data_IF_640950394722
#
_entry.id   IF_640950394722
#
_cell.length_a   1.000
_cell.length_b   1.000
_cell.length_c   1.000
_cell.angle_alpha   90.00
_cell.angle_beta   90.00
_cell.angle_gamma   90.00
#
_symmetry.space_group_name_H-M   'P 1'
#
loop_
_entity.id
_entity.type
_entity.pdbx_description
1 polymer ?
#
# COMPACT_ATOMS: atom_id res chain seq x y z
N UNK A 1 7.20 -0.88 -13.79
CA UNK A 1 8.33 -0.74 -14.17
C UNK A 1 9.38 -1.09 -13.01
N UNK A 2 9.08 -0.09 -11.83
CA UNK A 2 10.51 -0.01 -11.23
C UNK A 2 10.78 -1.54 -10.54
N UNK A 3 9.75 -2.37 -10.24
CA UNK A 3 10.30 -3.89 -10.04
C UNK A 3 10.99 -4.35 -11.16
N UNK A 4 11.08 -4.05 -12.56
CA UNK A 4 11.70 -4.93 -13.35
C UNK A 4 12.58 -4.33 -13.49
N UNK A 5 13.14 -3.38 -13.17
CA UNK A 5 14.53 -2.69 -13.52
C UNK A 5 15.21 -3.19 -12.66
N UNK A 6 15.18 -4.23 -11.72
CA UNK A 6 16.22 -4.64 -10.61
C UNK A 6 16.21 -6.69 -11.27
N UNK A 7 15.64 -6.47 -12.35
CA UNK A 7 15.62 -7.98 -12.85
C UNK A 7 16.14 -9.15 -11.58
N UNK A 8 14.54 -8.99 -10.76
CA UNK A 8 14.18 -9.71 -9.69
C UNK A 8 13.22 -10.44 -10.17
N UNK A 9 12.96 -11.80 -10.00
CA UNK A 9 11.34 -12.61 -10.20
C UNK A 9 10.89 -12.48 -9.10
N UNK A 10 9.47 -11.86 -9.93
CA UNK A 10 8.31 -11.54 -9.07
C UNK A 10 7.15 -11.92 -9.60
N UNK A 11 6.05 -11.94 -8.86
CA UNK A 11 4.70 -12.35 -8.66
C UNK A 11 3.56 -10.87 -8.48
N UNK A 12 2.62 -10.67 -9.09
CA UNK A 12 1.66 -9.71 -8.61
C UNK A 12 0.02 -10.03 -8.81
N UNK A 13 -0.51 -9.83 -7.46
CA UNK A 13 -1.99 -10.63 -7.75
C UNK A 13 -2.48 -9.25 -7.31
N UNK A 14 -3.97 -9.32 -7.79
CA UNK A 14 -4.95 -8.26 -7.36
C UNK A 14 -6.50 -8.91 -6.47
N UNK A 15 -6.91 -8.14 -5.69
CA UNK A 15 -8.15 -8.59 -4.91
C UNK A 15 -8.00 -10.41 -4.90
N UNK A 16 -6.57 -10.77 -3.84
CA UNK A 16 -6.15 -11.81 -3.96
C UNK A 16 -6.63 -12.21 -2.13
N UNK A 17 -7.84 -12.68 -2.30
CA UNK A 17 -8.74 -13.41 -0.63
C UNK A 17 -8.04 -14.10 0.08
N UNK A 18 -6.91 -14.68 -0.81
CA UNK A 18 -6.16 -15.51 0.60
C UNK A 18 -5.52 -14.26 1.76
N UNK A 19 -5.06 -13.12 0.82
CA UNK A 19 -4.33 -12.42 1.84
C UNK A 19 -5.89 -11.41 2.05
N UNK A 20 -6.59 -11.73 2.67
CA UNK A 20 -8.10 -11.23 3.62
C UNK A 20 -7.75 -9.56 3.71
N UNK A 21 -7.58 -8.49 4.42
CA UNK A 21 -7.80 -7.29 4.56
C UNK A 21 -6.15 -6.62 4.05
N UNK A 22 -5.99 -7.32 2.97
CA UNK A 22 -4.56 -6.24 2.47
C UNK A 22 -4.56 -7.10 1.31
N UNK A 23 -5.74 -7.16 0.42
CA UNK A 23 -6.52 -8.15 -1.20
C UNK A 23 -5.96 -7.62 -1.99
N UNK A 24 -6.06 -5.97 -1.80
CA UNK A 24 -6.13 -4.97 -3.33
C UNK A 24 -4.94 -5.47 -4.11
N UNK A 25 -3.48 -5.60 -4.06
CA UNK A 25 -2.06 -5.94 -3.96
C UNK A 25 -1.58 -6.41 -3.43
N UNK A 26 -1.24 -7.93 -4.10
CA UNK A 26 0.27 -8.64 -3.58
C UNK A 26 1.12 -8.75 -4.24
N UNK A 27 2.39 -8.41 -3.76
CA UNK A 27 3.63 -8.55 -4.70
C UNK A 27 4.64 -9.38 -3.94
N UNK A 28 4.92 -10.28 -4.57
CA UNK A 28 6.07 -11.22 -4.20
C UNK A 28 7.00 -10.79 -5.37
N UNK A 29 8.11 -11.01 -3.93
CA UNK A 29 9.82 -10.84 -5.38
C UNK A 29 10.65 -11.74 -4.43
N UNK A 30 11.47 -12.35 -4.96
CA UNK A 30 12.96 -13.29 -4.73
C UNK A 30 13.94 -12.28 -4.91
N UNK A 31 14.67 -12.00 -3.54
CA UNK A 31 15.91 -11.27 -3.38
C UNK A 31 16.42 -12.20 -2.31
N UNK A 32 17.52 -12.78 -2.96
CA UNK A 32 18.88 -13.38 -2.14
C UNK A 32 18.59 -14.75 -1.59
N UNK A 33 17.63 -16.14 -2.25
CA UNK A 33 16.76 -16.63 -1.81
C UNK A 33 15.62 -16.48 -0.67
N UNK A 34 15.38 -15.09 -0.29
CA UNK A 34 14.24 -14.92 0.51
C UNK A 34 13.42 -14.30 -0.62
N UNK A 35 12.19 -14.79 -0.29
CA UNK A 35 10.55 -14.68 -0.45
C UNK A 35 10.53 -13.16 0.34
N UNK A 36 9.97 -12.10 -0.42
CA UNK A 36 9.84 -10.79 0.19
C UNK A 36 7.90 -11.15 -0.53
N UNK A 37 7.31 -10.79 0.79
CA UNK A 37 5.83 -10.54 0.49
C UNK A 37 5.47 -8.95 0.88
N UNK A 38 4.86 -8.37 -0.41
CA UNK A 38 4.37 -7.18 0.02
C UNK A 38 2.55 -6.82 0.14
N UNK A 39 2.25 -6.53 1.08
CA UNK A 39 0.61 -6.95 1.27
C UNK A 39 -0.04 -5.17 1.29
N UNK A 40 -0.54 -5.17 0.29
CA UNK A 40 -0.96 -3.65 0.47
C UNK A 40 -2.70 -3.49 0.27
N UNK A 41 -3.18 -2.78 0.88
CA UNK A 41 -4.58 -2.20 1.14
C UNK A 41 -4.24 -0.87 0.50
N UNK A 42 -4.91 -0.52 -0.45
CA UNK A 42 -5.52 1.00 -1.00
C UNK A 42 -6.85 1.10 -0.25
N UNK A 43 -6.81 2.75 -0.51
CA UNK A 43 -8.15 3.47 0.52
C UNK A 43 -8.55 4.82 -0.86
N UNK A 44 -9.32 5.41 -1.04
CA UNK A 44 -9.62 6.45 -2.10
C UNK A 44 -10.64 7.46 -1.08
N UNK A 45 -10.17 8.79 -1.52
CA UNK A 45 -11.33 9.55 -0.74
C UNK A 45 -11.80 10.76 -2.18
N UNK A 46 -12.35 11.08 -2.74
CA UNK A 46 -12.90 11.46 -3.77
C UNK A 46 -12.29 13.28 -3.24
N UNK A 47 -13.40 13.70 -2.14
CA UNK A 47 -13.35 14.94 -1.85
C UNK A 47 -11.97 15.16 -1.34
N UNK A 48 -10.97 14.12 -0.78
CA UNK A 48 -9.55 14.18 -0.14
C UNK A 48 -9.46 15.65 1.02
N UNK A 49 -11.26 15.95 1.35
CA UNK A 49 -10.76 16.57 2.81
C UNK A 49 -11.13 15.74 4.34
N UNK A 50 -11.79 14.30 4.08
CA UNK A 50 -11.76 13.51 5.05
C UNK A 50 -10.22 13.17 5.66
N UNK A 51 -10.02 13.30 6.59
CA UNK A 51 -8.52 12.81 7.22
C UNK A 51 -9.28 12.17 8.08
N UNK A 52 -7.42 11.21 8.48
CA UNK A 52 -7.79 9.64 9.31
C UNK A 52 -7.71 10.29 10.72
N UNK A 53 -9.08 10.13 11.31
CA UNK A 53 -8.39 10.56 12.64
C UNK A 53 -8.69 9.41 14.05
N UNK A 54 -8.16 9.59 14.78
CA UNK A 54 -8.40 8.59 15.95
C UNK A 54 -9.97 8.06 16.26
N UNK A 55 -10.77 8.57 16.09
CA UNK A 55 -11.97 8.18 15.76
C UNK A 55 -12.39 6.51 14.57
N UNK A 56 -11.60 6.93 13.73
CA UNK A 56 -11.71 6.55 12.53
C UNK A 56 -10.64 5.09 12.51
N UNK A 57 -9.38 5.21 13.28
CA UNK A 57 -8.82 4.11 13.53
C UNK A 57 -9.23 3.09 14.77
N UNK A 58 -9.71 3.75 15.98
CA UNK A 58 -9.89 3.46 17.10
C UNK A 58 -11.32 2.81 17.34
N UNK A 59 -12.06 2.16 16.38
CA UNK A 59 -13.51 1.63 16.49
C UNK A 59 -13.55 0.14 15.62
N UNK A 60 -14.78 -0.25 16.01
CA UNK A 60 -15.00 -1.90 14.96
C UNK A 60 -15.38 -2.18 14.04
N UNK A 61 -15.89 -0.88 13.54
CA UNK A 61 -16.48 -0.69 12.19
C UNK A 61 -15.80 0.25 11.09
N UNK A 62 -15.99 0.28 9.61
CA UNK A 62 -15.25 1.35 9.47
C UNK A 62 -13.68 1.34 8.57
N UNK A 63 -13.29 2.13 7.36
CA UNK A 63 -12.75 1.72 6.51
C UNK A 63 -10.93 2.12 6.85
N UNK A 64 -10.85 3.29 7.82
CA UNK A 64 -9.72 2.79 8.61
C UNK A 64 -9.36 1.98 9.71
N UNK A 65 -10.27 1.25 10.49
CA UNK A 65 -10.32 0.29 11.72
C UNK A 65 -9.18 0.19 11.98
N UNK A 66 -8.38 0.06 12.70
CA UNK A 66 -7.04 -1.10 12.88
C UNK A 66 -7.15 -2.48 13.53
N UNK A 67 -8.40 -2.26 14.35
CA UNK A 67 -8.34 -3.78 14.52
C UNK A 67 -8.79 -4.97 13.32
N UNK A 68 -10.02 -4.50 12.36
CA UNK A 68 -9.43 -5.37 10.82
C UNK A 68 -8.04 -5.65 10.34
N UNK A 69 -7.30 -4.57 10.43
CA UNK A 69 -5.86 -4.45 9.92
C UNK A 69 -5.38 -5.77 10.52
N UNK A 70 -5.48 -5.64 11.94
CA UNK A 70 -4.47 -6.65 12.91
C UNK A 70 -5.36 -8.05 12.54
N UNK A 71 -6.65 -7.70 12.64
CA UNK A 71 -7.04 -9.56 12.59
C UNK A 71 -6.87 -10.10 10.92
N UNK A 72 -6.54 -9.03 9.79
CA UNK A 72 -6.07 -9.81 8.50
C UNK A 72 -4.36 -10.04 8.85
N UNK A 73 -3.77 -9.05 9.02
CA UNK A 73 -1.95 -9.28 9.67
C UNK A 73 -2.42 -11.34 9.92
N UNK A 74 -2.72 -11.30 11.31
CA UNK A 74 -2.74 -12.35 12.03
C UNK A 74 -3.08 -13.49 10.86
N UNK A 75 -4.22 -13.35 10.15
CA UNK A 75 -4.87 -14.24 8.72
C UNK A 75 -3.97 -14.82 8.16
N UNK A 76 -3.28 -13.90 7.78
CA UNK A 76 -2.20 -13.68 6.62
C UNK A 76 -0.57 -14.22 7.12
N UNK A 77 -0.09 -14.35 8.51
CA UNK A 77 0.30 -14.95 9.33
C UNK A 77 0.48 -16.57 9.44
N UNK A 78 -0.95 -16.83 9.92
CA UNK A 78 -1.09 -18.23 9.75
C UNK A 78 -1.71 -19.19 8.71
N UNK A 79 -1.73 -18.47 6.97
CA UNK A 79 -2.02 -18.65 6.48
C UNK A 79 -0.62 -19.06 5.88
N UNK A 80 -0.83 -20.85 5.64
CA UNK A 80 0.22 -21.48 4.77
C UNK A 80 1.19 -20.97 3.28
N UNK A 81 -0.46 -20.12 2.55
CA UNK A 81 0.25 -20.14 1.19
C UNK A 81 1.25 -19.48 1.18
N UNK A 82 1.41 -18.02 2.26
CA UNK A 82 2.36 -17.00 2.17
C UNK A 82 3.65 -17.42 3.02
N UNK A 83 4.43 -18.49 3.01
CA UNK A 83 5.63 -18.76 3.42
C UNK A 83 6.65 -18.05 2.86
N UNK A 84 7.36 -17.62 4.01
CA UNK A 84 8.07 -16.35 3.25
C UNK A 84 8.80 -15.76 4.64
N UNK A 85 10.31 -15.06 4.58
CA UNK A 85 10.66 -14.51 5.80
C UNK A 85 10.27 -13.05 5.99
N UNK A 86 10.33 -12.41 5.14
CA UNK A 86 9.81 -11.06 5.04
C UNK A 86 8.18 -10.83 4.78
N UNK A 87 7.41 -10.36 5.52
CA UNK A 87 6.12 -9.49 5.07
C UNK A 87 5.81 -8.02 5.33
N UNK A 88 6.28 -6.94 4.81
CA UNK A 88 5.36 -5.51 4.78
C UNK A 88 3.87 -5.83 4.26
N UNK A 89 3.38 -4.66 5.36
CA UNK A 89 1.91 -4.60 5.27
C UNK A 89 1.36 -2.79 4.77
N UNK A 90 1.29 -2.49 4.05
CA UNK A 90 1.06 -1.14 3.73
C UNK A 90 -0.37 -0.50 3.64
N UNK A 91 -0.58 0.48 3.98
CA UNK A 91 -2.25 0.98 3.95
C UNK A 91 -2.05 2.17 2.95
N UNK A 92 -2.22 2.38 1.76
CA UNK A 92 -2.12 3.26 0.70
C UNK A 92 -3.04 3.75 0.84
N UNK A 93 -3.07 5.66 0.88
CA UNK A 93 -4.22 6.36 0.57
C UNK A 93 -4.15 7.69 0.54
N UNK A 94 -5.17 8.06 -0.45
CA UNK A 94 -4.77 9.91 -0.52
C UNK A 94 -4.80 10.82 0.10
N UNK A 95 -5.90 10.72 1.54
CA UNK A 95 -5.70 11.28 2.40
C UNK A 95 -4.66 11.13 3.56
N UNK A 96 -4.68 12.44 3.97
CA UNK A 96 -3.67 12.32 5.39
C UNK A 96 -4.56 11.84 6.74
N UNK A 97 -3.06 12.22 7.64
CA UNK A 97 -3.72 12.12 9.25
C UNK A 97 -4.85 13.19 9.59
N UNK A 98 -5.27 13.55 10.31
CA UNK A 98 -6.24 14.50 11.18
C UNK A 98 -4.97 14.64 12.58
N UNK A 99 -3.77 15.79 11.84
CA UNK A 99 -3.05 15.82 13.02
C UNK A 99 -2.97 17.16 13.83
N UNK A 100 -2.92 17.36 14.65
CA UNK A 100 -3.00 18.99 15.89
C UNK A 100 -2.03 19.67 15.25
N UNK A 101 -0.69 19.65 14.45
CA UNK A 101 0.40 20.12 13.93
C UNK A 101 0.40 20.51 12.61
N UNK A 102 0.88 21.76 12.15
CA UNK A 102 1.08 21.82 10.24
C UNK A 102 2.74 21.00 10.37
N UNK A 103 3.35 20.93 11.78
CA UNK A 103 5.03 20.96 11.30
C UNK A 103 5.40 19.74 11.04
N UNK A 104 6.28 19.30 10.20
CA UNK A 104 6.98 18.15 9.65
C UNK A 104 7.86 17.39 10.87
N UNK A 105 7.42 16.78 11.49
CA UNK A 105 8.25 16.28 13.28
C UNK A 105 8.26 14.89 13.02
N UNK A 106 9.30 14.35 13.60
CA UNK A 106 9.81 12.45 13.22
C UNK A 106 8.68 12.06 13.80
N UNK A 107 8.05 12.48 15.16
CA UNK A 107 6.42 12.09 15.76
C UNK A 107 5.78 13.07 15.45
N UNK A 108 4.32 12.35 15.11
CA UNK A 108 3.29 13.40 15.05
C UNK A 108 2.38 13.02 15.64
N UNK A 109 1.11 13.80 16.39
CA UNK A 109 0.18 13.54 17.13
C UNK A 109 -0.87 14.07 16.51
N UNK A 110 -1.91 12.84 16.35
CA UNK A 110 -2.99 12.66 15.79
C UNK A 110 -3.80 13.83 16.86
N UNK A 111 -5.18 14.76 16.11
CA UNK A 111 -5.80 15.46 16.81
C UNK A 111 -7.10 14.26 17.64
N UNK A 112 -6.89 15.16 18.58
CA UNK A 112 -7.67 14.52 20.10
C UNK A 112 -9.31 14.34 20.04
N UNK A 113 -9.74 13.65 20.34
CA UNK A 113 -11.25 13.41 19.84
C UNK A 113 -12.09 14.50 21.35
N UNK A 114 -12.89 15.14 21.05
CA UNK A 114 -13.58 16.00 22.08
C UNK A 114 -14.45 15.43 22.62
N UNK A 115 -15.25 14.32 22.27
CA UNK A 115 -16.48 13.72 22.81
C UNK A 115 -15.93 12.22 22.49
N UNK A 116 -17.23 11.24 22.68
CA UNK A 116 -17.17 9.76 22.75
C UNK A 116 -15.98 8.92 23.33
N UNK A 117 -16.33 8.09 22.97
CA UNK A 117 -15.77 6.50 23.38
C UNK A 117 -14.07 6.99 23.56
N UNK A 118 -13.56 7.21 22.64
CA UNK A 118 -12.22 7.65 22.65
C UNK A 118 -11.63 9.19 22.87
N UNK A 119 -12.27 9.74 23.39
CA UNK A 119 -11.89 11.11 24.56
C UNK A 119 -10.50 10.69 24.86
N UNK A 120 -10.21 12.44 24.48
CA UNK A 120 -8.62 12.42 25.30
C UNK A 120 -7.51 11.08 25.33
N UNK A 121 -7.67 10.04 23.83
CA UNK A 121 -6.92 9.70 23.59
C UNK A 121 -6.00 10.05 22.88
N UNK A 122 -4.87 10.06 23.14
CA UNK A 122 -3.82 10.55 22.19
C UNK A 122 -2.97 9.37 21.44
N UNK A 123 -3.04 9.80 20.23
CA UNK A 123 -2.44 8.33 18.98
C UNK A 123 -1.20 9.47 18.81
N UNK A 124 -0.04 8.63 18.08
CA UNK A 124 1.34 8.99 17.40
C UNK A 124 1.29 8.22 16.67
N UNK A 125 1.88 8.94 15.56
CA UNK A 125 2.97 8.29 14.80
C UNK A 125 4.48 8.90 14.03
N UNK A 126 5.00 8.03 14.16
CA UNK A 126 6.48 7.88 13.47
C UNK A 126 6.69 8.40 12.14
N UNK A 127 7.35 9.40 11.90
CA UNK A 127 7.83 9.33 10.32
C UNK A 127 8.51 8.68 9.88
N UNK A 128 8.23 7.87 8.53
CA UNK A 128 9.28 6.98 7.83
C UNK A 128 10.20 7.68 6.68
N UNK A 129 11.53 8.05 6.97
CA UNK A 129 12.58 8.41 5.94
C UNK A 129 13.29 7.60 5.10
N UNK A 130 13.43 6.50 5.85
CA UNK A 130 14.36 5.80 4.65
C UNK A 130 13.44 5.53 3.27
N UNK A 131 14.05 5.94 2.29
CA UNK A 131 13.30 5.81 0.62
C UNK A 131 12.81 4.48 0.64
N UNK A 132 11.73 4.17 -0.01
CA UNK A 132 10.95 2.62 -0.67
C UNK A 132 10.58 3.43 -2.25
N UNK A 133 10.67 2.51 -2.61
CA UNK A 133 10.72 2.78 -4.27
C UNK A 133 9.57 2.55 -4.76
N UNK A 134 8.64 1.89 -3.69
CA UNK A 134 7.38 1.58 -4.39
C UNK A 134 6.43 2.50 -3.79
N UNK A 135 6.25 2.94 -2.16
CA UNK A 135 5.62 3.44 -1.66
C UNK A 135 6.13 5.11 -2.13
N UNK A 136 7.23 5.65 -1.86
CA UNK A 136 7.46 7.23 -2.57
C UNK A 136 7.26 7.82 -3.69
N UNK A 137 6.24 8.15 -3.92
CA UNK A 137 5.32 8.76 -4.85
C UNK A 137 4.73 10.20 -4.19
N UNK A 138 4.69 11.10 -5.25
CA UNK A 138 4.33 12.18 -5.50
C UNK A 138 5.44 12.60 -3.85
N UNK A 139 4.30 13.85 -3.29
CA UNK A 139 4.21 14.38 -1.58
C UNK A 139 3.85 13.46 -0.79
N UNK A 140 3.76 12.17 -1.29
CA UNK A 140 3.46 10.93 0.01
C UNK A 140 4.23 10.55 0.71
N UNK A 141 3.61 10.55 2.04
CA UNK A 141 4.73 10.42 3.57
C UNK A 141 4.02 9.21 3.89
N UNK A 142 5.22 8.41 4.97
CA UNK A 142 5.28 7.11 5.55
C UNK A 142 5.03 7.31 6.96
N UNK A 143 4.24 6.58 7.52
CA UNK A 143 4.39 6.53 8.99
C UNK A 143 3.86 5.00 9.78
N UNK A 144 4.30 5.18 10.49
CA UNK A 144 3.99 3.72 11.76
C UNK A 144 3.57 4.02 12.81
N UNK A 145 3.06 3.63 13.74
CA UNK A 145 2.24 3.79 14.84
C UNK A 145 3.36 3.42 15.78
N UNK A 146 3.43 4.49 16.73
CA UNK A 146 4.31 4.31 18.30
C UNK A 146 3.31 3.44 19.23
N UNK A 147 4.10 3.12 20.22
CA UNK A 147 3.26 2.38 21.13
C UNK A 147 1.82 3.02 21.97
N UNK A 148 1.48 4.09 21.53
CA UNK A 148 0.14 4.11 21.86
C UNK A 148 -0.92 3.59 22.02
N UNK A 149 -0.84 3.28 20.60
CA UNK A 149 -2.06 1.67 20.12
C UNK A 149 -1.79 0.51 20.89
N UNK A 150 -0.70 0.17 21.15
CA UNK A 150 -0.71 -0.86 22.27
C UNK A 150 -1.88 -1.22 23.04
N UNK A 151 -2.21 -0.31 24.22
CA UNK A 151 -3.40 -0.53 24.96
C UNK A 151 -4.49 -0.70 24.29
N UNK A 152 -4.99 0.09 23.30
CA UNK A 152 -6.55 -0.36 22.40
C UNK A 152 -6.37 -1.62 22.00
N UNK A 153 -5.51 -1.74 21.64
CA UNK A 153 -5.14 -3.55 20.81
C UNK A 153 -5.20 -4.56 21.98
N UNK A 154 -4.96 -4.39 23.11
CA UNK A 154 -5.13 -5.12 24.24
C UNK A 154 -6.34 -5.31 24.82
N UNK A 155 -6.84 -4.09 24.90
CA UNK A 155 -8.33 -4.22 25.19
C UNK A 155 -9.40 -4.80 24.48
N UNK A 156 -8.61 -4.85 23.19
CA UNK A 156 -9.87 -5.42 22.16
C UNK A 156 -9.43 -7.02 21.73
N UNK A 157 -8.30 -7.38 22.69
CA UNK A 157 -8.08 -9.12 22.39
C UNK A 157 -9.33 -10.11 22.77
N UNK A 158 -10.65 -10.01 23.45
CA UNK A 158 -11.18 -11.21 23.11
C UNK A 158 -11.97 -10.85 22.12
N UNK A 159 -12.01 -9.43 21.61
CA UNK A 159 -12.94 -9.50 20.02
C UNK A 159 -11.77 -9.79 19.23
N UNK A 160 -10.34 -9.84 19.19
CA UNK A 160 -10.17 -10.54 17.69
C UNK A 160 -9.55 -12.22 18.08
N UNK A 161 -9.91 -12.61 19.08
CA UNK A 161 -9.69 -13.71 19.16
C UNK A 161 -11.31 -14.56 18.99
N UNK A 162 -12.20 -13.79 19.17
CA UNK A 162 -13.43 -14.19 18.22
C UNK A 162 -13.09 -14.30 16.51
N UNK A 163 -12.53 -13.33 16.14
CA UNK A 163 -12.04 -13.04 14.85
C UNK A 163 -11.16 -14.04 14.18
N UNK A 164 -10.38 -14.87 14.83
CA UNK A 164 -9.32 -15.48 14.92
C UNK A 164 -8.98 -16.72 15.12
N UNK A 165 -10.04 -17.11 15.77
CA UNK A 165 -10.71 -18.39 16.77
C UNK A 165 -9.37 -18.91 17.44
N UNK A 166 -8.24 -18.03 18.22
CA UNK A 166 -7.19 -17.89 19.08
C UNK A 166 -6.56 -17.05 20.02
N UNK A 167 -5.83 -17.19 20.94
CA UNK A 167 -5.60 -16.69 21.94
C UNK A 167 -4.66 -15.68 21.32
N UNK A 168 -4.13 -14.22 21.38
CA UNK A 168 -3.28 -13.24 20.82
C UNK A 168 -2.04 -13.07 21.78
N UNK A 169 -0.99 -13.01 21.45
CA UNK A 169 0.57 -12.52 22.10
C UNK A 169 0.32 -11.15 21.94
N UNK A 170 0.79 -10.54 23.34
CA UNK A 170 1.70 -9.25 23.35
C UNK A 170 2.82 -8.96 22.41
N UNK A 171 3.81 -10.09 22.23
CA UNK A 171 4.76 -9.98 20.93
C UNK A 171 4.29 -9.65 19.18
N UNK A 172 2.77 -10.26 19.08
CA UNK A 172 2.02 -10.41 17.90
C UNK A 172 1.18 -8.75 17.85
N UNK A 173 1.09 -8.08 18.72
CA UNK A 173 0.43 -7.13 18.99
C UNK A 173 2.14 -6.10 18.27
N UNK A 174 3.16 -6.57 19.44
CA UNK A 174 4.28 -5.51 18.57
C UNK A 174 5.14 -5.69 17.67
N UNK A 175 5.09 -6.86 16.83
CA UNK A 175 5.13 -7.60 15.66
C UNK A 175 4.52 -6.96 14.27
N UNK A 176 3.20 -6.76 14.72
CA UNK A 176 2.31 -6.25 13.54
C UNK A 176 2.49 -4.76 13.94
N UNK A 177 2.46 -3.61 14.79
CA UNK A 177 3.01 -2.35 14.89
C UNK A 177 3.98 -2.30 14.40
N UNK A 178 5.37 -3.28 14.07
CA UNK A 178 6.43 -2.88 13.85
C UNK A 178 6.23 -3.03 12.18
N UNK A 179 5.76 -3.73 11.66
CA UNK A 179 5.24 -4.54 9.99
C UNK A 179 4.31 -3.70 9.58
N UNK A 180 3.41 -2.79 9.93
CA UNK A 180 2.20 -2.38 9.12
C UNK A 180 2.95 -0.58 9.09
N UNK A 181 2.57 0.29 7.83
CA UNK A 181 2.93 1.08 7.64
C UNK A 181 1.64 1.87 6.45
N UNK A 182 1.59 3.16 7.12
CA UNK A 182 0.27 3.89 6.15
C UNK A 182 1.46 5.00 5.83
N UNK A 183 0.91 4.80 4.24
CA UNK A 183 1.39 5.81 2.89
C UNK A 183 0.40 6.51 2.62
N UNK A 184 0.78 8.27 2.87
CA UNK A 184 -0.65 8.87 3.01
C UNK A 184 0.02 9.94 2.19
N UNK A 185 -1.65 10.87 1.88
CA UNK A 185 -1.27 11.95 1.31
C UNK A 185 -0.68 11.53 0.04
N UNK A 186 -1.13 10.65 -0.41
CA UNK A 186 -1.13 9.94 -1.91
C UNK A 186 -1.35 10.60 -2.97
N UNK A 187 -0.84 10.62 -4.39
CA UNK A 187 -1.66 11.38 -5.46
C UNK A 187 -3.03 10.85 -5.87
N UNK A 188 -4.12 11.83 -5.86
CA UNK A 188 -5.55 11.37 -6.55
C UNK A 188 -5.07 10.54 -7.96
N UNK A 189 -6.51 10.54 -8.49
CA UNK A 189 -5.67 9.60 -9.62
C UNK A 189 -5.70 10.49 -10.70
N UNK A 190 -6.14 11.51 -11.12
CA UNK A 190 -5.64 12.82 -12.01
C UNK A 190 -4.19 13.41 -11.49
N UNK A 191 -3.72 13.04 -10.36
CA UNK A 191 -2.56 13.66 -9.89
C UNK A 191 -1.39 12.36 -10.55
N UNK A 192 -1.75 11.30 -10.38
CA UNK A 192 -0.86 9.84 -10.71
C UNK A 192 -0.81 9.57 -12.27
N UNK A 193 -1.84 10.17 -12.96
CA UNK A 193 -2.01 9.99 -14.24
C UNK A 193 -1.09 10.70 -14.77
N UNK A 194 -0.68 12.68 -14.46
CA UNK A 194 -0.05 13.04 -14.58
C UNK A 194 1.43 12.68 -14.14
N UNK A 195 1.57 12.36 -13.10
CA UNK A 195 3.14 11.71 -12.75
C UNK A 195 3.70 10.47 -13.40
N UNK A 196 2.91 9.64 -13.84
CA UNK A 196 2.85 8.59 -14.55
C UNK A 196 3.04 8.73 -16.20
N UNK A 197 2.33 10.01 -16.92
CA UNK A 197 2.48 10.81 -17.64
C UNK A 197 4.08 10.82 -17.89
N UNK A 198 4.52 11.96 -17.22
CA UNK A 198 6.11 12.28 -17.16
C UNK A 198 6.92 11.37 -17.19
N UNK A 199 6.74 10.50 -15.95
CA UNK A 199 7.70 9.19 -15.99
C UNK A 199 7.76 8.83 -17.29
N UNK A 200 6.89 8.19 -17.61
CA UNK A 200 6.63 7.32 -19.19
C UNK A 200 7.23 8.38 -20.09
N UNK A 201 7.19 9.88 -20.51
CA UNK A 201 7.58 10.32 -21.50
C UNK A 201 8.96 10.71 -20.95
N UNK A 202 9.61 10.84 -19.96
CA UNK A 202 11.54 10.76 -19.56
C UNK A 202 11.82 9.54 -19.97
N UNK A 203 11.17 7.99 -19.80
CA UNK A 203 11.18 6.86 -20.54
C UNK A 203 11.53 6.47 -21.79
N UNK A 204 10.90 7.32 -22.82
CA UNK A 204 10.60 6.80 -23.80
C UNK A 204 11.48 7.97 -24.40
N UNK A 205 11.70 9.05 -23.88
CA UNK A 205 13.28 10.25 -24.38
C UNK A 205 14.94 9.13 -24.64
N UNK A 206 14.62 9.08 -22.91
CA UNK A 206 15.69 8.00 -23.20
C UNK A 206 16.39 6.59 -23.61
N UNK A 207 15.18 6.20 -23.90
CA UNK A 207 15.28 4.15 -24.14
C UNK A 207 15.07 4.85 -25.69
N UNK A 208 14.09 5.73 -26.50
CA UNK A 208 13.97 5.75 -28.15
C UNK A 208 14.43 7.08 -28.36
N UNK A 209 14.82 7.76 -27.72
CA UNK A 209 15.20 9.10 -28.76
C UNK A 209 13.45 9.74 -29.18
N UNK A 210 12.26 9.24 -28.44
CA UNK A 210 11.26 9.88 -28.41
C UNK A 210 11.15 11.62 -28.42
N UNK A 211 10.61 12.50 -29.56
CA UNK A 211 10.51 14.10 -28.69
C UNK A 211 9.33 14.28 -29.16
N UNK A 212 8.07 14.28 -28.33
CA UNK A 212 7.01 14.36 -29.24
C UNK A 212 5.89 14.58 -28.05
N UNK A 213 4.70 14.50 -27.68
CA UNK A 213 3.37 14.14 -27.18
C UNK A 213 3.24 13.08 -27.08
N UNK A 214 3.33 12.14 -25.81
CA UNK A 214 2.81 10.93 -25.64
C UNK A 214 1.70 10.65 -25.16
N UNK A 215 0.55 11.79 -25.42
CA UNK A 215 -0.67 11.49 -24.51
C UNK A 215 -1.34 10.37 -24.91
N UNK A 216 -1.64 10.54 -25.90
CA UNK A 216 -2.52 9.07 -26.75
C UNK A 216 -1.92 7.74 -26.24
N UNK A 217 -0.31 7.74 -26.57
CA UNK A 217 -0.06 6.13 -26.12
C UNK A 217 0.54 6.21 -24.60
N UNK A 218 0.18 6.97 -23.84
CA UNK A 218 0.32 6.73 -22.50
C UNK A 218 -1.29 6.99 -21.81
N UNK A 219 -2.61 7.43 -22.41
CA UNK A 219 -4.21 7.22 -22.04
C UNK A 219 -3.98 5.64 -22.09
N UNK A 220 -3.77 4.95 -23.63
CA UNK A 220 -3.94 3.71 -24.04
C UNK A 220 -2.94 2.80 -23.69
N UNK A 221 -2.00 2.92 -22.76
CA UNK A 221 -0.99 2.28 -22.15
C UNK A 221 -2.06 1.64 -20.78
N UNK A 222 -2.08 3.22 -20.10
CA UNK A 222 -3.00 2.98 -18.66
C UNK A 222 -4.13 2.14 -18.97
N UNK A 223 -5.17 2.25 -19.91
CA UNK A 223 -6.19 1.44 -20.18
C UNK A 223 -5.52 -0.24 -20.25
N UNK A 224 -4.53 -0.63 -21.01
CA UNK A 224 -4.23 -1.72 -21.21
C UNK A 224 -3.37 -2.00 -19.92
N UNK A 225 -3.00 -1.63 -18.97
CA UNK A 225 -2.48 -1.68 -17.71
C UNK A 225 -3.87 -2.42 -16.54
N UNK A 226 -4.95 -1.54 -16.75
CA UNK A 226 -6.44 -1.16 -15.85
C UNK A 226 -7.02 -2.60 -16.63
N UNK A 227 -6.99 -3.07 -17.89
CA UNK A 227 -7.25 -4.44 -18.27
C UNK A 227 -6.73 -5.53 -17.94
N UNK A 228 -5.52 -5.37 -17.80
CA UNK A 228 -4.40 -6.67 -17.12
C UNK A 228 -4.29 -6.56 -16.02
N UNK A 229 -5.22 -5.76 -15.00
CA UNK A 229 -5.07 -5.91 -13.76
C UNK A 229 -6.24 -6.21 -13.65
N UNK A 230 -7.51 -6.36 -14.26
CA UNK A 230 -8.54 -7.06 -14.07
C UNK A 230 -8.19 -8.29 -15.00
N UNK A 231 -7.84 -8.53 -15.30
CA UNK A 231 -7.52 -10.41 -16.22
C UNK A 231 -6.77 -10.96 -14.68
N UNK A 232 -5.95 -10.48 -13.93
CA UNK A 232 -5.07 -10.87 -12.74
C UNK A 232 -5.77 -11.30 -11.67
N UNK A 233 -7.04 -10.52 -11.56
CA UNK A 233 -7.69 -10.41 -10.24
C UNK A 233 -7.62 -11.85 -9.53
N UNK A 234 -7.51 -12.11 -8.48
CA UNK A 234 -7.83 -13.40 -7.41
C UNK A 234 -6.58 -14.37 -8.21
N UNK A 235 -5.55 -13.97 -8.85
CA UNK A 235 -4.45 -14.48 -9.08
C UNK A 235 -3.33 -14.25 -9.10
N UNK A 236 -2.43 -15.03 -9.00
CA UNK A 236 -0.89 -14.60 -9.48
C UNK A 236 -0.86 -13.97 -10.93
N UNK A 237 -0.13 -13.36 -11.21
CA UNK A 237 0.36 -13.15 -12.90
C UNK A 237 1.43 -13.94 -13.23
N UNK A 238 1.52 -15.04 -14.13
CA UNK A 238 2.84 -15.56 -14.51
C UNK A 238 4.08 -15.03 -15.04
N UNK A 239 4.68 -15.04 -14.78
CA UNK A 239 6.51 -14.58 -15.30
C UNK A 239 6.22 -14.31 -16.94
N UNK A 240 5.43 -15.56 -17.94
CA UNK A 240 5.31 -15.42 -18.77
C UNK A 240 4.92 -14.25 -19.54
N UNK A 241 3.16 -14.21 -18.62
CA UNK A 241 1.77 -13.09 -19.26
C UNK A 241 2.40 -11.83 -18.83
N UNK A 242 3.55 -11.91 -17.54
CA UNK A 242 4.04 -10.44 -17.37
C UNK A 242 5.23 -9.79 -18.36
N UNK A 243 6.25 -10.94 -18.74
CA UNK A 243 7.19 -10.72 -19.60
C UNK A 243 6.44 -10.00 -21.38
N UNK A 244 5.67 -11.22 -21.68
CA UNK A 244 4.47 -10.64 -22.78
C UNK A 244 3.89 -9.42 -23.12
N UNK A 245 3.43 -8.97 -22.02
CA UNK A 245 2.58 -7.86 -21.73
C UNK A 245 3.86 -6.81 -22.14
N UNK A 246 4.61 -6.31 -21.23
CA UNK A 246 5.46 -5.18 -21.23
C UNK A 246 6.48 -5.52 -22.75
N UNK A 247 6.78 -6.67 -23.32
CA UNK A 247 7.63 -7.19 -24.71
C UNK A 247 6.50 -6.38 -25.83
N UNK A 248 5.44 -6.28 -25.43
CA UNK A 248 4.59 -5.73 -26.60
C UNK A 248 4.15 -4.41 -26.43
N UNK A 249 4.44 -3.61 -24.57
CA UNK A 249 4.41 -2.34 -24.58
C UNK A 249 5.62 -1.85 -25.38
N UNK A 250 6.54 -2.89 -24.94
CA UNK A 250 8.17 -2.02 -25.48
C UNK A 250 8.07 -2.30 -27.47
N UNK A 251 7.55 -3.03 -27.83
CA UNK A 251 7.61 -2.83 -29.53
C UNK A 251 6.74 -1.80 -30.10
N UNK A 252 5.61 -1.50 -29.10
CA UNK A 252 4.86 -0.19 -29.76
C UNK A 252 5.16 0.73 -29.15
N UNK A 253 6.12 0.99 -28.09
CA UNK A 253 7.03 2.18 -27.78
C UNK A 253 7.69 2.39 -28.94
N UNK A 254 8.37 1.47 -29.53
CA UNK A 254 9.25 1.64 -30.66
C UNK A 254 8.87 2.34 -31.87
N UNK A 255 7.04 1.84 -32.72
CA UNK A 255 6.89 2.42 -33.44
C UNK A 255 6.61 3.94 -33.15
N UNK A 256 6.45 4.77 -32.09
CA UNK A 256 6.53 5.96 -31.75
C UNK A 256 7.32 6.74 -32.42
N UNK A 257 8.65 6.19 -32.78
CA UNK A 257 9.88 6.77 -33.30
C UNK A 257 10.01 7.20 -34.36
N UNK A 258 8.82 6.16 -35.45
CA UNK A 258 9.19 6.33 -36.44
C UNK A 258 9.05 7.16 -37.44
#
# INVERSE_FOLDING_TARGET
MRVMDKKCPFRLATELKSAAGFDDVVLQCKQNKTTIHRFVQVKHKQDGTEKISVGSLLTKSGEFNLLKYFIAYLKIKSNGKFKGEMKYFAIVTNIDFDFTDSAQHEVRKLRMMSSGKNKEKEISVIRIDTQDEFLDVGDGVRYKFDNSIISYLQENKDFIKGKVGREVSDKEVEDFLNELVFAVNLPNESQLKELFKGEMSGRLAKKFGYVGDNEIFCNDLLEKISDWVKDIKGRFLSPEEGKEFFQKVELWASTLCG
#
